data_IF_116715622647
#
_entry.id   IF_116715622647
#
_cell.length_a   1.000
_cell.length_b   1.000
_cell.length_c   1.000
_cell.angle_alpha   90.00
_cell.angle_beta   90.00
_cell.angle_gamma   90.00
#
_symmetry.space_group_name_H-M   'P 1'
#
loop_
_entity.id
_entity.type
_entity.pdbx_description
1 polymer ?
#
# COMPACT_ATOMS: atom_id res chain seq x y z
N UNK A 1 -23.14 -61.75 -14.49
CA UNK A 1 -22.30 -60.43 -14.93
C UNK A 1 -22.19 -59.71 -13.79
N UNK A 2 -21.23 -59.95 -13.51
CA UNK A 2 -20.31 -58.74 -12.57
C UNK A 2 -20.06 -57.00 -13.57
N UNK A 3 -21.12 -56.21 -13.26
CA UNK A 3 -20.89 -54.83 -13.83
C UNK A 3 -20.28 -54.04 -12.98
N UNK A 4 -18.40 -53.77 -13.45
CA UNK A 4 -17.88 -53.02 -12.93
C UNK A 4 -18.45 -51.44 -12.95
N UNK A 5 -18.77 -50.65 -11.71
CA UNK A 5 -19.37 -49.47 -11.72
C UNK A 5 -17.78 -48.52 -11.27
N UNK A 6 -17.49 -47.76 -12.74
CA UNK A 6 -16.44 -47.11 -12.21
C UNK A 6 -16.54 -45.46 -11.92
N UNK A 7 -15.92 -45.30 -10.27
CA UNK A 7 -16.96 -43.83 -10.43
C UNK A 7 -14.85 -42.61 -10.44
N UNK A 8 -15.71 -42.03 -11.41
CA UNK A 8 -14.98 -40.97 -11.92
C UNK A 8 -15.50 -39.70 -10.73
N UNK A 9 -13.80 -39.74 -9.53
CA UNK A 9 -13.60 -38.56 -9.02
C UNK A 9 -13.14 -37.11 -9.88
N UNK A 10 -14.44 -36.54 -10.13
CA UNK A 10 -13.95 -35.25 -10.51
C UNK A 10 -13.18 -34.55 -9.49
N UNK A 11 -11.89 -34.63 -9.19
CA UNK A 11 -10.94 -33.46 -9.22
C UNK A 11 -11.17 -32.03 -9.40
N UNK A 12 -12.35 -31.63 -8.75
CA UNK A 12 -12.28 -30.13 -9.14
C UNK A 12 -11.11 -29.72 -8.53
N UNK A 13 -10.08 -29.27 -8.97
CA UNK A 13 -9.52 -28.23 -9.21
C UNK A 13 -10.06 -26.99 -8.50
N UNK A 14 -9.90 -26.94 -7.46
CA UNK A 14 -10.03 -25.10 -6.53
C UNK A 14 -8.81 -24.46 -7.62
N UNK A 15 -9.34 -24.07 -8.69
CA UNK A 15 -8.74 -23.14 -9.81
C UNK A 15 -9.47 -21.73 -8.73
N UNK A 16 -8.29 -21.53 -8.06
CA UNK A 16 -8.03 -20.31 -6.65
C UNK A 16 -7.73 -19.54 -7.88
N UNK A 17 -9.41 -19.01 -8.29
CA UNK A 17 -9.37 -17.71 -9.35
C UNK A 17 -9.20 -16.75 -8.45
N UNK A 18 -8.39 -16.53 -7.35
CA UNK A 18 -7.99 -15.41 -6.65
C UNK A 18 -7.44 -14.49 -7.86
N UNK A 19 -8.54 -13.62 -8.06
CA UNK A 19 -8.33 -12.68 -8.31
C UNK A 19 -6.76 -11.76 -8.89
N UNK A 20 -6.20 -12.22 -10.48
CA UNK A 20 -4.77 -11.57 -9.63
C UNK A 20 -5.19 -9.95 -10.21
N UNK A 21 -4.70 -9.48 -8.69
CA UNK A 21 -4.59 -8.01 -9.10
C UNK A 21 -3.18 -7.45 -9.64
N UNK A 22 -3.16 -5.89 -10.42
CA UNK A 22 -2.50 -5.41 -11.65
C UNK A 22 -0.92 -5.80 -10.80
N UNK A 23 -0.10 -7.04 -11.49
CA UNK A 23 1.18 -6.71 -11.37
C UNK A 23 1.86 -6.06 -12.72
N UNK A 24 2.48 -4.49 -12.45
CA UNK A 24 3.68 -4.10 -13.41
C UNK A 24 5.04 -4.41 -14.52
N UNK A 25 4.98 -5.02 -15.35
CA UNK A 25 5.77 -5.24 -16.25
C UNK A 25 7.16 -4.89 -15.69
N UNK A 26 8.23 -5.16 -15.43
CA UNK A 26 9.46 -4.49 -15.55
C UNK A 26 9.58 -3.93 -16.62
N UNK A 27 10.12 -2.41 -16.26
CA UNK A 27 10.48 -1.46 -17.01
C UNK A 27 9.43 -0.75 -17.85
N UNK A 28 7.70 -0.70 -17.09
CA UNK A 28 6.73 -0.17 -17.44
C UNK A 28 6.68 1.37 -17.16
N UNK A 29 6.84 2.18 -18.12
CA UNK A 29 7.07 3.95 -17.82
C UNK A 29 5.71 4.48 -17.12
N UNK A 30 6.29 5.48 -16.05
CA UNK A 30 5.40 5.67 -14.95
C UNK A 30 5.56 7.20 -15.39
N UNK A 31 4.67 8.19 -15.02
CA UNK A 31 4.40 9.40 -14.56
C UNK A 31 3.26 9.41 -12.81
N UNK A 32 4.19 10.81 -12.00
CA UNK A 32 3.80 10.58 -11.10
C UNK A 32 3.72 11.98 -10.65
N UNK A 33 2.57 12.39 -10.37
CA UNK A 33 1.41 13.98 -10.55
C UNK A 33 1.11 13.82 -9.22
N UNK A 34 1.21 14.41 -7.58
CA UNK A 34 0.63 14.42 -6.45
C UNK A 34 0.15 16.04 -6.69
N UNK A 35 -0.75 16.40 -7.84
CA UNK A 35 -1.26 18.25 -7.05
C UNK A 35 -2.34 18.26 -6.90
N UNK A 36 -3.47 17.00 -6.47
CA UNK A 36 -4.87 17.00 -6.03
C UNK A 36 -4.39 15.62 -4.72
N UNK A 37 -5.37 15.95 -3.76
CA UNK A 37 -5.95 15.00 -2.65
C UNK A 37 -6.84 13.96 -3.49
N UNK A 38 -6.59 12.67 -3.09
CA UNK A 38 -7.78 11.77 -3.40
C UNK A 38 -9.34 12.40 -2.88
N UNK A 39 -10.17 13.06 -2.69
CA UNK A 39 -10.70 13.56 -2.26
C UNK A 39 -10.90 14.61 -3.49
N UNK A 40 -10.26 15.84 -4.24
CA UNK A 40 -10.48 15.92 -4.77
C UNK A 40 -10.13 15.81 -6.66
N UNK A 41 -9.56 14.08 -6.77
CA UNK A 41 -9.26 13.82 -8.02
C UNK A 41 -10.39 13.49 -8.91
N UNK A 42 -11.34 13.92 -8.82
CA UNK A 42 -12.47 13.20 -9.60
C UNK A 42 -12.49 12.29 -10.62
N UNK A 43 -12.71 12.20 -12.10
CA UNK A 43 -12.98 11.07 -12.29
C UNK A 43 -11.54 10.65 -13.17
N UNK A 44 -10.80 10.03 -12.76
CA UNK A 44 -9.67 9.58 -13.69
C UNK A 44 -9.37 9.79 -14.45
N UNK A 45 -9.12 11.00 -15.55
CA UNK A 45 -9.14 10.95 -17.03
C UNK A 45 -8.39 10.13 -17.68
N UNK A 46 -7.42 9.04 -17.29
CA UNK A 46 -6.44 8.82 -18.18
C UNK A 46 -6.93 7.03 -18.34
N UNK A 47 -7.72 6.70 -18.01
CA UNK A 47 -8.32 5.41 -18.07
C UNK A 47 -8.82 5.26 -19.41
N UNK A 48 -9.25 6.41 -20.25
CA UNK A 48 -10.09 6.29 -21.38
C UNK A 48 -8.64 6.20 -21.98
N UNK A 49 -7.63 6.44 -22.29
CA UNK A 49 -6.40 6.23 -23.27
C UNK A 49 -5.61 5.31 -22.99
N UNK A 50 -5.96 3.94 -22.16
CA UNK A 50 -5.54 2.90 -21.79
C UNK A 50 -4.12 2.89 -20.86
N UNK A 51 -4.36 3.76 -20.27
CA UNK A 51 -3.16 4.03 -18.97
C UNK A 51 -3.91 3.39 -17.83
N UNK A 52 -2.58 2.79 -16.71
CA UNK A 52 -3.65 2.99 -15.26
C UNK A 52 -3.39 3.77 -14.36
N UNK A 53 -3.99 3.66 -13.01
CA UNK A 53 -3.98 4.79 -12.60
C UNK A 53 -3.40 4.39 -11.15
N UNK A 54 -2.81 4.58 -10.52
CA UNK A 54 -2.34 4.37 -8.99
C UNK A 54 -2.39 5.77 -8.62
N UNK A 55 -3.36 5.72 -7.03
CA UNK A 55 -3.68 6.30 -6.38
C UNK A 55 -2.67 6.61 -4.82
N UNK A 56 -2.60 7.53 -4.32
CA UNK A 56 -1.42 7.55 -3.53
C UNK A 56 -2.12 8.60 -2.01
N UNK A 57 -2.08 8.04 -0.77
CA UNK A 57 -1.93 8.57 0.01
C UNK A 57 -1.15 8.46 1.12
N UNK A 58 -0.82 9.07 2.25
CA UNK A 58 -0.39 8.75 3.03
C UNK A 58 -1.06 7.73 4.45
N UNK A 59 -0.13 7.13 4.94
CA UNK A 59 -0.66 5.56 5.31
C UNK A 59 -0.18 5.74 7.05
N UNK A 60 1.14 6.33 7.22
CA UNK A 60 1.94 6.58 8.19
C UNK A 60 1.18 7.12 9.04
N UNK A 61 1.28 8.92 8.63
CA UNK A 61 0.76 9.89 9.33
C UNK A 61 -0.63 10.46 9.18
N UNK A 62 -1.34 10.89 10.27
CA UNK A 62 -2.68 11.42 10.07
C UNK A 62 -1.91 13.21 9.77
N UNK A 63 -2.97 13.74 8.18
CA UNK A 63 -2.69 15.03 8.02
C UNK A 63 -3.95 15.81 8.31
N UNK A 64 -3.38 16.77 8.91
CA UNK A 64 -4.84 18.16 9.53
C UNK A 64 -5.31 18.51 8.63
N UNK A 65 -5.26 18.71 7.42
CA UNK A 65 -5.56 19.14 6.25
C UNK A 65 -6.31 18.42 5.61
N UNK A 66 -6.70 16.78 6.22
CA UNK A 66 -7.53 15.97 5.39
C UNK A 66 -8.34 15.85 5.70
N UNK A 67 -9.90 15.65 5.09
CA UNK A 67 -11.21 16.00 5.74
C UNK A 67 -11.71 14.90 6.94
N UNK A 68 -10.63 14.08 6.65
CA UNK A 68 -10.95 12.59 7.72
C UNK A 68 -9.94 12.92 8.76
N UNK A 69 -9.13 13.62 8.79
CA UNK A 69 -8.31 14.26 9.97
C UNK A 69 -9.20 13.95 11.41
N UNK A 70 -10.50 14.45 11.71
CA UNK A 70 -11.18 14.63 12.65
C UNK A 70 -11.90 13.37 13.53
N UNK A 71 -11.63 12.12 12.55
CA UNK A 71 -12.08 10.79 12.74
C UNK A 71 -10.73 10.21 13.56
N UNK A 72 -9.42 10.52 13.36
CA UNK A 72 -8.30 9.69 14.19
C UNK A 72 -8.60 9.73 15.68
N UNK A 73 -8.72 8.51 16.58
CA UNK A 73 -8.62 8.90 18.00
C UNK A 73 -7.23 9.22 18.15
N UNK A 74 -7.19 10.06 19.35
CA UNK A 74 -6.22 11.24 20.42
C UNK A 74 -5.29 10.18 20.40
N UNK A 75 -5.43 8.84 20.67
CA UNK A 75 -4.48 8.00 21.26
C UNK A 75 -3.56 7.43 19.79
N UNK A 76 -4.13 7.59 18.56
CA UNK A 76 -3.28 6.59 17.88
C UNK A 76 -2.28 8.12 16.95
N UNK A 77 -2.46 9.32 17.74
CA UNK A 77 -2.00 10.21 17.47
C UNK A 77 -0.43 10.95 17.89
N UNK A 78 0.60 10.46 17.46
CA UNK A 78 2.05 11.00 17.83
C UNK A 78 3.03 11.57 17.71
N UNK A 79 3.88 11.47 17.88
CA UNK A 79 4.90 12.76 16.98
C UNK A 79 4.46 13.34 16.28
N UNK A 80 4.65 14.70 16.17
CA UNK A 80 4.95 15.23 14.85
C UNK A 80 6.03 15.16 14.05
N UNK A 81 5.85 15.43 12.72
CA UNK A 81 6.78 14.73 11.68
C UNK A 81 7.76 16.06 11.56
N UNK A 82 9.10 15.85 11.27
CA UNK A 82 10.39 16.90 11.37
C UNK A 82 9.69 17.94 10.40
N UNK A 83 9.77 17.28 9.46
CA UNK A 83 9.96 18.41 7.93
C UNK A 83 8.19 19.01 7.20
N UNK A 84 7.06 18.55 8.44
CA UNK A 84 5.86 18.05 7.80
C UNK A 84 4.73 18.95 8.42
N UNK A 85 4.77 19.91 8.82
CA UNK A 85 3.92 20.55 9.19
C UNK A 85 2.46 20.50 8.93
N UNK A 86 1.63 19.66 10.11
CA UNK A 86 0.29 19.69 10.22
C UNK A 86 0.09 17.98 9.74
N UNK A 87 1.40 17.66 9.68
CA UNK A 87 1.61 15.72 10.16
C UNK A 87 1.79 15.39 11.32
N UNK A 88 1.13 13.93 11.77
CA UNK A 88 2.24 13.46 13.06
C UNK A 88 1.48 11.86 12.51
N UNK A 89 2.79 11.09 13.26
CA UNK A 89 2.98 9.52 13.23
C UNK A 89 1.38 9.35 13.51
N UNK A 90 1.41 8.22 13.09
CA UNK A 90 0.02 7.10 13.57
C UNK A 90 0.79 5.97 14.57
N UNK A 91 -0.42 5.41 15.34
CA UNK A 91 0.37 4.01 15.76
C UNK A 91 -0.40 3.05 14.82
N UNK A 92 0.18 2.39 14.03
CA UNK A 92 -0.26 1.64 13.06
C UNK A 92 -0.81 0.26 13.27
N UNK A 93 -0.87 0.03 14.61
CA UNK A 93 -1.57 -1.14 15.64
C UNK A 93 -2.95 -0.59 15.81
N UNK A 94 -3.76 0.73 15.97
CA UNK A 94 -4.54 1.17 16.18
C UNK A 94 -5.43 0.74 14.96
N UNK A 95 -6.61 -0.28 15.57
CA UNK A 95 -7.71 -0.19 14.60
C UNK A 95 -8.90 0.70 14.01
N UNK A 96 -9.41 1.66 14.85
CA UNK A 96 -9.95 3.09 14.76
C UNK A 96 -9.21 3.35 13.24
N UNK A 97 -7.58 3.72 13.46
CA UNK A 97 -6.86 4.20 12.37
C UNK A 97 -7.11 3.46 11.38
N UNK A 98 -7.26 2.31 11.14
CA UNK A 98 -6.86 0.88 10.38
C UNK A 98 -8.18 0.96 9.43
N UNK A 99 -9.22 1.48 10.57
CA UNK A 99 -10.74 1.75 9.69
C UNK A 99 -10.84 2.64 8.64
N UNK A 100 -9.80 3.97 9.26
CA UNK A 100 -9.83 4.96 8.16
C UNK A 100 -8.84 5.09 7.02
N UNK A 101 -7.96 3.74 7.32
CA UNK A 101 -7.32 3.36 6.14
C UNK A 101 -8.17 2.46 4.87
N UNK A 102 -9.05 1.71 5.66
CA UNK A 102 -9.62 0.96 4.61
C UNK A 102 -11.27 2.11 3.88
N UNK A 103 -11.41 2.65 4.72
CA UNK A 103 -12.44 4.05 4.16
C UNK A 103 -11.52 5.12 2.92
N UNK A 104 -9.93 4.88 3.27
CA UNK A 104 -9.42 5.80 1.77
C UNK A 104 -9.31 4.27 0.90
N UNK A 105 -8.79 3.30 0.79
CA UNK A 105 -8.43 2.13 -0.03
C UNK A 105 -10.27 2.20 -0.63
N UNK A 106 -11.21 2.04 0.02
CA UNK A 106 -12.18 2.60 -0.52
C UNK A 106 -12.60 3.33 -1.74
N UNK A 107 -11.93 4.59 -1.23
CA UNK A 107 -12.29 5.71 -1.77
C UNK A 107 -11.75 5.54 -2.91
N UNK A 108 -10.47 4.93 -3.33
CA UNK A 108 -9.70 4.88 -3.98
C UNK A 108 -10.43 3.77 -5.45
N UNK A 109 -10.98 2.59 -4.96
CA UNK A 109 -11.63 1.62 -5.75
C UNK A 109 -12.88 2.07 -6.19
N UNK A 110 -13.22 3.08 -5.60
CA UNK A 110 -14.58 4.00 -6.39
C UNK A 110 -14.54 4.58 -7.05
N UNK A 111 -13.52 5.43 -7.10
CA UNK A 111 -12.89 5.98 -7.83
C UNK A 111 -11.89 5.26 -8.69
N UNK A 112 -12.35 4.80 -9.19
CA UNK A 112 -11.47 3.55 -10.13
C UNK A 112 -10.46 3.98 -10.14
N UNK A 113 -9.14 3.50 -9.42
CA UNK A 113 -7.78 3.12 -9.45
C UNK A 113 -7.73 1.75 -9.60
N UNK A 114 -6.33 1.58 -10.12
CA UNK A 114 -6.33 0.52 -10.55
C UNK A 114 -4.53 -0.46 -9.35
N UNK A 115 -4.52 0.62 -8.57
CA UNK A 115 -3.32 0.72 -7.66
C UNK A 115 -3.30 1.55 -6.41
N UNK A 116 -2.96 1.04 -5.61
CA UNK A 116 -2.53 2.29 -4.72
C UNK A 116 -1.00 2.63 -4.19
N UNK A 117 -0.58 3.18 -3.84
CA UNK A 117 0.55 3.62 -3.34
C UNK A 117 0.59 4.43 -1.63
N UNK A 118 0.97 3.76 -0.67
CA UNK A 118 0.65 4.17 0.77
C UNK A 118 1.96 4.20 1.09
N UNK A 119 1.98 5.69 1.36
CA UNK A 119 3.31 6.62 1.87
C UNK A 119 3.41 6.11 3.52
N UNK A 120 4.62 6.50 3.49
CA UNK A 120 5.10 6.45 4.82
C UNK A 120 4.84 5.23 6.21
N UNK A 121 5.80 4.11 5.36
CA UNK A 121 5.06 3.08 6.35
C UNK A 121 5.84 2.55 7.35
N UNK A 122 7.38 3.36 7.34
CA UNK A 122 8.33 3.22 7.93
C UNK A 122 8.56 3.98 9.26
N UNK A 123 7.53 4.34 9.50
CA UNK A 123 7.34 4.65 11.48
C UNK A 123 7.75 4.11 12.20
N UNK A 124 8.15 3.05 12.33
CA UNK A 124 9.28 2.31 13.12
C UNK A 124 10.36 2.94 13.14
N UNK A 125 11.11 3.44 11.91
CA UNK A 125 12.46 4.33 11.78
C UNK A 125 12.67 5.69 12.28
N UNK A 126 11.17 5.79 12.67
CA UNK A 126 11.20 7.79 12.82
C UNK A 126 10.89 7.93 14.83
N UNK A 127 11.62 7.52 15.26
CA UNK A 127 11.04 7.65 16.75
C UNK A 127 10.16 6.96 17.10
N UNK A 128 9.79 5.81 16.52
CA UNK A 128 8.73 4.53 15.91
C UNK A 128 7.52 5.55 16.42
N UNK A 129 7.27 6.82 16.31
CA UNK A 129 6.01 7.52 16.33
C UNK A 129 5.72 8.01 17.49
N UNK A 130 6.72 7.48 18.58
CA UNK A 130 6.34 7.75 19.91
C UNK A 130 5.88 6.46 20.30
N UNK A 131 5.43 5.25 20.19
CA UNK A 131 4.70 4.20 20.22
C UNK A 131 5.28 2.79 20.17
N UNK A 132 6.67 3.03 20.14
CA UNK A 132 7.19 1.88 20.71
C UNK A 132 6.96 0.67 19.52
N UNK A 133 6.89 1.43 17.69
CA UNK A 133 6.32 0.30 16.95
C UNK A 133 7.95 -0.01 16.56
N UNK A 134 7.37 -1.23 16.06
CA UNK A 134 8.67 -2.00 15.25
C UNK A 134 8.60 -2.39 14.35
N UNK A 135 9.60 -2.93 13.22
CA UNK A 135 9.77 -3.63 11.76
C UNK A 135 8.26 -4.77 11.38
N UNK A 136 8.61 -5.59 12.81
CA UNK A 136 6.77 -6.32 12.52
C UNK A 136 5.84 -5.83 12.76
N UNK A 137 5.24 -4.69 13.60
CA UNK A 137 4.39 -3.86 13.49
C UNK A 137 4.13 -3.52 11.96
N UNK A 138 5.49 -2.82 11.40
CA UNK A 138 5.19 -2.14 9.97
C UNK A 138 4.88 -3.17 9.00
N UNK A 139 5.69 -4.53 9.22
CA UNK A 139 4.65 -5.32 8.04
C UNK A 139 3.68 -6.14 8.14
N UNK A 140 3.02 -6.68 9.64
CA UNK A 140 1.77 -6.33 9.61
C UNK A 140 0.44 -5.29 9.33
N UNK A 141 1.05 -4.36 9.17
CA UNK A 141 0.36 -3.06 8.93
C UNK A 141 0.55 -3.05 7.21
N UNK A 142 1.57 -3.30 6.61
CA UNK A 142 1.61 -3.91 5.19
C UNK A 142 0.75 -5.03 4.81
N UNK A 143 0.43 -5.71 5.74
CA UNK A 143 -0.49 -7.11 5.56
C UNK A 143 -1.38 -6.68 5.25
N UNK A 144 -1.94 -6.09 6.21
CA UNK A 144 -3.30 -5.29 6.60
C UNK A 144 -3.93 -4.60 5.16
N UNK A 145 -2.87 -3.59 4.88
CA UNK A 145 -3.20 -2.50 3.79
C UNK A 145 -3.32 -3.29 2.43
N UNK A 146 -2.20 -4.16 1.97
CA UNK A 146 -2.30 -5.01 0.93
C UNK A 146 -3.45 -5.90 0.96
N UNK A 147 -3.84 -6.84 1.36
CA UNK A 147 -4.43 -8.21 1.81
C UNK A 147 -6.11 -6.96 1.36
N UNK A 148 -6.58 -5.54 2.40
CA UNK A 148 -7.22 -4.92 1.76
C UNK A 148 -7.71 -4.40 0.65
N UNK A 149 -6.43 -3.90 0.49
CA UNK A 149 -6.46 -3.33 -1.64
C UNK A 149 -6.90 -4.33 -2.25
N UNK A 150 -6.42 -5.73 -2.01
CA UNK A 150 -6.23 -6.94 -2.88
C UNK A 150 -8.06 -7.06 -2.75
N UNK A 151 -8.54 -7.49 -1.56
CA UNK A 151 -9.98 -7.59 -1.50
C UNK A 151 -11.04 -6.00 -2.11
N UNK A 152 -10.68 -5.57 -2.76
CA UNK A 152 -10.85 -4.25 -3.66
C UNK A 152 -10.55 -4.26 -5.07
N UNK A 153 -9.70 -5.48 -5.89
CA UNK A 153 -9.50 -5.41 -6.77
C UNK A 153 -8.60 -4.43 -7.29
N UNK A 154 -7.51 -3.99 -5.96
CA UNK A 154 -6.37 -2.74 -6.15
C UNK A 154 -5.49 -3.47 -5.99
N UNK A 155 -4.22 -3.40 -6.92
CA UNK A 155 -2.87 -3.41 -6.39
C UNK A 155 -2.08 -2.88 -5.62
N UNK A 156 -1.19 -3.34 -4.64
CA UNK A 156 -0.71 -2.08 -3.79
C UNK A 156 0.91 -2.44 -4.36
N UNK A 157 1.43 -0.73 -3.43
CA UNK A 157 2.55 -0.47 -4.18
C UNK A 157 3.36 -0.59 -2.97
N UNK A 158 4.69 -1.12 -2.44
CA UNK A 158 5.30 -0.63 -1.07
C UNK A 158 6.10 1.15 -1.44
N UNK A 159 6.05 1.59 -0.68
CA UNK A 159 6.78 3.41 -1.12
C UNK A 159 7.97 3.08 -0.05
N UNK A 160 9.05 3.15 -0.93
CA UNK A 160 10.85 3.41 -0.07
C UNK A 160 10.20 2.13 1.43
N UNK A 161 10.74 1.65 2.78
CA UNK A 161 10.96 0.78 3.52
C UNK A 161 11.53 -0.75 3.27
N UNK A 162 12.66 -0.17 2.99
CA UNK A 162 14.17 -1.29 2.27
C UNK A 162 13.77 -2.33 3.52
N UNK A 163 13.76 -2.18 4.77
CA UNK A 163 14.31 -3.23 5.27
C UNK A 163 13.33 -4.42 5.66
N UNK A 164 12.24 -4.20 4.76
CA UNK A 164 10.96 -4.80 4.85
C UNK A 164 10.43 -5.53 4.11
N UNK A 165 11.60 -5.23 2.71
CA UNK A 165 11.22 -5.88 0.89
C UNK A 165 10.80 -7.17 1.50
N UNK A 166 11.57 -8.22 2.50
CA UNK A 166 11.96 -9.22 1.84
C UNK A 166 10.64 -10.22 2.39
N UNK A 167 10.08 -9.28 3.31
CA UNK A 167 8.95 -9.73 4.14
C UNK A 167 7.73 -9.81 3.41
N UNK A 168 7.51 -8.63 2.06
CA UNK A 168 6.53 -8.23 2.15
C UNK A 168 6.62 -8.70 0.46
N UNK A 169 7.44 -9.37 -0.31
CA UNK A 169 7.55 -9.17 -2.14
C UNK A 169 6.18 -10.11 -2.38
N UNK A 170 5.72 -11.04 -1.59
CA UNK A 170 4.63 -11.57 -1.61
C UNK A 170 3.39 -10.96 -2.02
N UNK A 171 3.01 -9.91 -1.24
CA UNK A 171 1.66 -8.64 -0.64
C UNK A 171 1.93 -7.78 -1.47
N UNK A 172 2.92 -7.34 -2.59
CA UNK A 172 3.06 -6.22 -3.35
C UNK A 172 3.18 -6.33 -4.72
N UNK A 173 2.70 -5.53 -5.65
CA UNK A 173 3.10 -5.69 -7.00
C UNK A 173 3.83 -4.82 -7.81
N UNK A 174 4.50 -3.94 -6.68
CA UNK A 174 5.99 -2.77 -7.31
C UNK A 174 6.23 -2.09 -6.33
N UNK A 175 6.94 -1.70 -6.20
CA UNK A 175 7.89 -0.54 -5.36
C UNK A 175 7.96 0.70 -5.77
N UNK A 176 7.82 1.48 -4.76
CA UNK A 176 7.77 3.33 -5.63
C UNK A 176 8.98 3.43 -4.55
N UNK A 177 10.18 3.88 -4.95
CA UNK A 177 12.06 4.18 -4.19
C UNK A 177 11.68 5.81 -4.28
N UNK A 178 11.97 6.66 -3.62
CA UNK A 178 12.16 8.09 -3.48
C UNK A 178 13.84 8.06 -3.36
N UNK A 179 14.82 8.90 -4.05
CA UNK A 179 15.66 9.44 -4.26
C UNK A 179 17.22 7.84 -3.52
N UNK A 180 16.99 7.03 -4.35
CA UNK A 180 18.23 5.67 -4.09
C UNK A 180 19.28 6.36 -4.99
N UNK A 181 19.18 7.27 -6.07
CA UNK A 181 20.40 7.39 -6.40
C UNK A 181 21.48 8.52 -5.61
N UNK A 182 20.26 9.84 -5.18
CA UNK A 182 20.80 10.99 -4.21
C UNK A 182 21.65 10.19 -2.93
N UNK A 183 21.28 8.91 -2.12
CA UNK A 183 21.73 8.54 -1.08
C UNK A 183 22.52 6.87 -1.76
N UNK A 184 22.99 7.03 -2.90
CA UNK A 184 24.25 6.47 -3.44
C UNK A 184 23.69 4.73 -2.99
N UNK A 185 22.62 4.33 -3.46
CA UNK A 185 22.38 3.22 -2.45
C UNK A 185 22.94 2.20 -4.00
N UNK A 186 23.26 1.34 -2.87
CA UNK A 186 24.09 0.04 -4.21
C UNK A 186 23.23 -0.83 -5.45
N UNK A 187 22.12 -1.06 -4.55
CA UNK A 187 20.38 -1.83 -5.49
C UNK A 187 20.06 -1.05 -5.91
N UNK A 188 20.07 0.19 -6.32
CA UNK A 188 18.85 1.17 -6.79
C UNK A 188 17.93 0.65 -8.21
N UNK A 189 18.77 0.21 -9.12
CA UNK A 189 18.13 -0.01 -10.21
C UNK A 189 18.08 -1.71 -10.31
N UNK A 190 18.08 -2.30 -9.30
CA UNK A 190 17.54 -3.85 -8.60
C UNK A 190 15.97 -3.68 -8.67
N UNK A 191 15.05 -4.46 -8.80
CA UNK A 191 13.49 -4.69 -8.74
C UNK A 191 13.73 -5.22 -6.88
N UNK A 192 13.32 -4.33 -6.06
CA UNK A 192 12.85 -5.08 -4.44
C UNK A 192 14.17 -4.05 -4.09
N UNK A 193 14.40 -3.15 -4.00
CA UNK A 193 15.64 -2.29 -3.48
C UNK A 193 15.66 -2.35 -1.47
N UNK A 194 16.35 -3.21 -1.21
CA UNK A 194 16.61 -2.82 0.44
C UNK A 194 17.05 -1.21 0.75
N UNK A 195 16.88 0.12 0.02
CA UNK A 195 17.26 1.12 0.30
C UNK A 195 16.74 1.69 1.55
N UNK A 196 16.86 2.06 2.59
CA UNK A 196 16.85 3.38 3.38
C UNK A 196 16.45 5.00 2.33
N UNK A 197 15.14 5.43 2.42
CA UNK A 197 15.31 6.69 2.24
C UNK A 197 14.43 7.48 3.50
N UNK A 198 15.16 8.91 3.01
CA UNK A 198 14.59 9.49 4.45
C UNK A 198 14.97 9.28 5.87
#
# INVERSE_FOLDING_TARGET
MYGSVTQKILLFSALSSALAWWRPAPGTTREIVLRKTLDDIGTLPVKNQGYRSICCFSAGPCEDWRADADSFPAEAIGNPLDDWEGEAWLDTRNEDARDIMRARIDAAAEKGCDAIDSDNLDVYEHDAGGFDLTIDDAVDYVQFLSEYAHSKDLSFGLKNGGLMVEQVLDLVGFEVNEQCQDFNCPDCDEPHSECRSE
#
